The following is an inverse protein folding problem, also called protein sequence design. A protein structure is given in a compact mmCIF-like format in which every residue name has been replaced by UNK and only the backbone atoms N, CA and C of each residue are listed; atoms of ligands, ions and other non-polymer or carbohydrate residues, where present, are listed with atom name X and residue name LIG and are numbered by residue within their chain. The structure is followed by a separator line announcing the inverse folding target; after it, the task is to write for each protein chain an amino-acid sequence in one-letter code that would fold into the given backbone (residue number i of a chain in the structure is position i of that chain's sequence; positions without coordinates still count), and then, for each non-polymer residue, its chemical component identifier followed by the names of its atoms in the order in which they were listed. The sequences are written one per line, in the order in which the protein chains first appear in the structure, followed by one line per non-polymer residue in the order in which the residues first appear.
data_IF_383024984787
#
_entry.id   IF_383024984787
#
_cell.length_a   1.000
_cell.length_b   1.000
_cell.length_c   1.000
_cell.angle_alpha   90.00
_cell.angle_beta   90.00
_cell.angle_gamma   90.00
#
_symmetry.space_group_name_H-M   'P 1'
#
loop_
_entity.id
_entity.type
_entity.pdbx_description
1 polymer ?
#
# COMPACT_ATOMS: atom_id res chain seq x y z
N UNK A 1 3.44 50.07 -64.66
CA UNK A 1 2.36 50.32 -64.26
C UNK A 1 1.55 48.93 -63.25
N UNK A 2 1.72 48.82 -62.02
CA UNK A 2 1.55 47.47 -61.38
C UNK A 2 -0.28 48.41 -60.71
N UNK A 3 -1.33 47.62 -60.54
CA UNK A 3 -2.80 47.64 -59.61
C UNK A 3 -3.13 46.60 -59.39
N UNK A 4 -3.52 45.53 -58.54
CA UNK A 4 -4.40 45.49 -57.20
C UNK A 4 -5.73 45.76 -56.68
N UNK A 5 -5.63 44.65 -56.47
CA UNK A 5 -6.89 43.98 -55.66
C UNK A 5 -8.06 43.24 -56.45
N UNK A 6 -8.87 42.03 -55.79
CA UNK A 6 -8.98 41.53 -54.59
C UNK A 6 -9.75 40.63 -54.79
N UNK A 7 -9.71 39.67 -53.90
CA UNK A 7 -10.88 38.44 -53.41
C UNK A 7 -12.14 37.41 -54.13
N UNK A 8 -12.82 36.64 -53.84
CA UNK A 8 -12.86 35.76 -52.65
C UNK A 8 -12.61 34.55 -53.28
N UNK A 9 -12.46 33.43 -51.94
CA UNK A 9 -13.11 33.25 -50.87
C UNK A 9 -13.91 32.53 -50.59
N UNK A 10 -13.65 30.84 -50.91
CA UNK A 10 -14.56 29.66 -50.07
C UNK A 10 -13.69 28.64 -48.91
N UNK A 11 -12.77 28.97 -48.49
CA UNK A 11 -12.46 28.03 -47.33
C UNK A 11 -13.64 27.76 -46.37
N UNK A 12 -14.20 26.47 -46.47
CA UNK A 12 -14.92 25.75 -45.58
C UNK A 12 -14.72 25.32 -44.58
N UNK A 13 -14.94 26.16 -43.19
CA UNK A 13 -14.75 26.08 -41.96
C UNK A 13 -15.53 24.67 -41.10
N UNK A 14 -15.00 23.52 -41.76
CA UNK A 14 -15.70 22.45 -40.97
C UNK A 14 -15.51 23.20 -39.17
N UNK A 15 -16.62 23.75 -38.83
CA UNK A 15 -17.25 23.60 -37.67
C UNK A 15 -17.71 22.30 -36.98
N UNK A 16 -16.51 21.40 -36.55
CA UNK A 16 -16.91 20.47 -35.81
C UNK A 16 -17.52 20.82 -34.31
N UNK A 17 -18.58 21.43 -34.37
CA UNK A 17 -19.36 21.29 -33.33
C UNK A 17 -20.06 19.86 -32.64
N UNK A 18 -18.70 19.25 -31.77
CA UNK A 18 -19.22 17.96 -30.76
C UNK A 18 -19.80 19.11 -29.85
N UNK A 19 -21.55 18.48 -29.96
CA UNK A 19 -21.94 18.60 -28.66
C UNK A 19 -21.47 17.92 -27.74
N UNK A 20 -20.93 18.41 -26.97
CA UNK A 20 -20.62 17.96 -25.45
C UNK A 20 -21.81 17.62 -24.89
N UNK A 21 -21.74 16.23 -25.34
CA UNK A 21 -23.41 15.58 -24.65
C UNK A 21 -23.01 15.42 -22.87
N UNK A 22 -23.38 16.75 -22.38
CA UNK A 22 -23.83 17.01 -21.10
C UNK A 22 -23.73 15.70 -19.82
N UNK A 23 -22.79 15.19 -19.84
CA UNK A 23 -22.58 14.09 -19.06
C UNK A 23 -22.81 14.19 -17.63
N UNK A 24 -23.96 14.21 -17.45
CA UNK A 24 -24.81 14.65 -15.69
C UNK A 24 -23.86 13.51 -14.55
N UNK A 25 -23.47 13.91 -13.24
CA UNK A 25 -23.00 13.51 -12.24
C UNK A 25 -24.24 12.41 -11.59
N UNK A 26 -24.15 11.22 -11.59
CA UNK A 26 -24.30 9.71 -11.51
C UNK A 26 -25.34 10.41 -9.75
N UNK A 27 -26.38 9.94 -9.60
CA UNK A 27 -26.77 9.51 -8.40
C UNK A 27 -26.49 7.87 -7.61
N UNK A 28 -25.23 8.34 -6.72
CA UNK A 28 -24.48 7.52 -6.07
C UNK A 28 -24.79 7.23 -4.75
N UNK A 29 -24.47 6.49 -3.68
CA UNK A 29 -24.66 6.32 -2.19
C UNK A 29 -23.08 7.58 -2.06
N UNK A 30 -21.99 6.87 -2.21
CA UNK A 30 -20.92 7.58 -2.29
C UNK A 30 -20.09 8.17 -3.15
N UNK A 31 -19.24 9.35 -2.82
CA UNK A 31 -18.15 9.72 -3.57
C UNK A 31 -17.35 8.38 -4.20
N UNK A 32 -17.00 7.54 -3.36
CA UNK A 32 -15.90 6.24 -3.14
C UNK A 32 -16.26 5.92 -2.14
N UNK A 33 -15.90 4.07 -2.58
CA UNK A 33 -15.96 3.13 -1.96
C UNK A 33 -14.44 2.97 -1.54
N UNK A 34 -14.17 2.45 -0.30
CA UNK A 34 -12.57 1.94 0.00
C UNK A 34 -12.89 0.56 0.47
N UNK A 35 -11.77 -0.81 -0.25
CA UNK A 35 -12.06 -2.05 -0.12
C UNK A 35 -10.78 -2.36 0.82
N UNK A 36 -10.90 -2.46 2.12
CA UNK A 36 -10.18 -2.71 3.00
C UNK A 36 -9.49 -1.55 4.38
N UNK A 37 -9.32 -1.97 5.43
CA UNK A 37 -9.19 -1.39 6.75
C UNK A 37 -8.34 -1.14 7.05
N UNK A 38 -7.14 -1.70 6.28
CA UNK A 38 -5.76 -1.12 6.93
C UNK A 38 -4.78 -0.05 6.66
N UNK A 39 -3.84 0.32 6.70
CA UNK A 39 -3.34 1.78 6.97
C UNK A 39 -3.10 2.39 5.57
N UNK A 40 -3.18 1.72 4.59
CA UNK A 40 -3.80 2.54 3.53
C UNK A 40 -5.54 3.12 2.88
N UNK A 41 -6.13 2.12 3.67
CA UNK A 41 -7.68 2.48 3.51
C UNK A 41 -8.28 3.42 4.22
N UNK A 42 -7.24 3.55 5.79
CA UNK A 42 -7.73 4.37 6.57
C UNK A 42 -7.33 6.01 6.60
N UNK A 43 -5.87 6.06 5.80
CA UNK A 43 -5.67 6.65 5.17
C UNK A 43 -6.16 7.83 4.36
N UNK A 44 -6.35 6.95 3.00
CA UNK A 44 -7.65 7.36 2.07
C UNK A 44 -8.76 8.10 2.22
N UNK A 45 -9.52 7.12 3.33
CA UNK A 45 -10.38 7.21 4.48
C UNK A 45 -10.33 8.51 5.09
N UNK A 46 -9.74 8.92 5.83
CA UNK A 46 -9.04 10.35 6.55
C UNK A 46 -9.24 11.51 5.26
N UNK A 47 -8.50 11.22 4.49
CA UNK A 47 -8.09 12.33 3.01
C UNK A 47 -9.07 12.71 2.31
N UNK A 48 -9.91 11.87 2.39
CA UNK A 48 -11.70 11.72 1.53
C UNK A 48 -12.50 12.41 2.56
N UNK A 49 -12.35 12.42 3.68
CA UNK A 49 -13.20 13.14 4.66
C UNK A 49 -12.98 14.63 5.20
N UNK A 50 -11.59 14.82 5.39
CA UNK A 50 -11.22 15.79 5.48
C UNK A 50 -11.84 17.11 4.26
N UNK A 51 -11.70 16.65 2.98
CA UNK A 51 -12.47 17.50 1.77
C UNK A 51 -13.92 16.78 1.84
N UNK A 52 -14.56 16.68 2.77
CA UNK A 52 -15.72 16.14 2.92
C UNK A 52 -16.47 15.50 1.87
N UNK A 53 -15.95 14.39 1.35
CA UNK A 53 -16.06 13.46 0.21
C UNK A 53 -17.07 12.57 0.87
N UNK A 54 -18.51 12.41 0.37
CA UNK A 54 -18.77 10.89 1.13
C UNK A 54 -18.03 9.30 1.05
N UNK A 55 -18.12 8.90 1.62
CA UNK A 55 -16.99 7.45 1.64
C UNK A 55 -17.43 6.57 2.64
N UNK A 56 -17.46 5.38 2.13
CA UNK A 56 -17.61 4.08 2.64
C UNK A 56 -16.56 2.99 2.27
N UNK A 57 -15.95 3.21 3.73
CA UNK A 57 -14.87 1.86 4.03
C UNK A 57 -15.34 0.52 3.99
N UNK A 58 -15.37 -0.60 3.12
CA UNK A 58 -15.63 -1.83 3.90
C UNK A 58 -14.24 -2.59 4.40
N UNK A 59 -14.51 -3.17 5.51
CA UNK A 59 -13.25 -3.98 6.29
C UNK A 59 -13.46 -5.26 6.67
N UNK A 60 -12.65 -6.18 6.05
CA UNK A 60 -13.39 -7.62 6.05
C UNK A 60 -12.51 -8.08 7.44
N UNK A 61 -11.84 -7.51 8.20
CA UNK A 61 -10.97 -7.48 9.48
C UNK A 61 -9.72 -8.52 9.40
N UNK A 62 -8.98 -9.15 7.66
CA UNK A 62 -7.73 -9.38 7.61
C UNK A 62 -7.05 -8.89 7.44
N UNK A 63 -6.22 -8.80 8.18
CA UNK A 63 -5.00 -7.82 8.10
C UNK A 63 -3.29 -8.58 7.57
N UNK A 64 -2.34 -8.11 7.47
CA UNK A 64 -1.01 -8.76 6.87
C UNK A 64 -0.49 -9.48 8.09
N UNK A 65 -0.20 -7.95 8.85
CA UNK A 65 0.22 -7.87 10.24
C UNK A 65 -0.38 -8.77 11.35
N UNK A 66 -1.79 -9.47 11.06
CA UNK A 66 -2.88 -8.87 12.13
C UNK A 66 -1.98 -9.93 13.05
N UNK A 67 -1.08 -10.96 13.06
CA UNK A 67 -0.31 -12.02 13.75
C UNK A 67 0.98 -11.55 14.91
N UNK A 68 1.16 -10.24 14.17
CA UNK A 68 2.51 -9.31 14.70
C UNK A 68 2.36 -8.99 15.46
N UNK A 69 3.19 -8.93 16.71
CA UNK A 69 3.41 -8.14 18.18
C UNK A 69 3.55 -6.65 18.40
N UNK A 70 3.97 -6.13 17.69
CA UNK A 70 3.97 -4.89 17.41
C UNK A 70 4.86 -4.47 16.13
N UNK A 71 4.49 -3.07 16.04
CA UNK A 71 4.75 -2.74 14.90
C UNK A 71 5.65 -1.71 15.15
N UNK A 72 6.85 -1.41 14.21
CA UNK A 72 8.21 -0.34 14.32
C UNK A 72 8.01 0.47 12.98
N UNK A 73 9.09 1.07 13.05
CA UNK A 73 9.33 1.68 11.92
C UNK A 73 8.05 3.11 11.86
N UNK A 74 7.27 3.15 12.77
CA UNK A 74 5.75 4.01 11.98
C UNK A 74 5.79 5.17 13.40
N UNK A 75 6.53 6.46 13.06
CA UNK A 75 6.79 7.31 13.97
C UNK A 75 5.72 8.03 15.11
N UNK A 76 5.64 7.60 15.80
CA UNK A 76 4.49 8.06 16.99
C UNK A 76 3.85 7.01 17.74
N UNK A 77 4.02 5.60 16.55
CA UNK A 77 3.43 4.51 16.56
C UNK A 77 4.54 2.81 16.63
N UNK A 78 5.58 4.04 16.83
CA UNK A 78 6.60 2.54 16.86
C UNK A 78 6.21 1.71 18.38
N UNK A 79 6.71 0.23 18.15
CA UNK A 79 6.15 -0.84 19.33
C UNK A 79 4.88 -1.02 19.83
N UNK A 80 3.67 -0.21 19.12
CA UNK A 80 2.37 -0.58 19.35
C UNK A 80 1.63 -1.59 18.66
N UNK A 81 0.72 -2.48 19.37
CA UNK A 81 -0.26 -3.23 18.85
C UNK A 81 -0.56 -2.68 17.46
N UNK A 82 -0.74 -3.42 16.05
CA UNK A 82 -1.05 -2.79 14.87
C UNK A 82 -2.86 -2.72 15.19
N UNK A 83 -3.34 -3.63 15.70
CA UNK A 83 -4.98 -3.50 15.86
C UNK A 83 -5.06 -2.38 16.62
N UNK A 84 -4.40 -1.62 17.85
CA UNK A 84 -4.23 -0.38 18.58
C UNK A 84 -4.20 0.79 17.69
N UNK A 85 -2.84 1.05 16.44
CA UNK A 85 -3.22 1.92 15.80
C UNK A 85 -4.21 2.13 15.43
N UNK A 86 -4.72 0.48 14.16
CA UNK A 86 -6.12 0.87 13.22
C UNK A 86 -7.25 1.15 14.26
N UNK A 87 -7.26 0.90 15.60
CA UNK A 87 -8.77 1.39 16.47
C UNK A 87 -8.69 3.24 16.70
N UNK A 88 -7.16 3.46 17.00
CA UNK A 88 -6.95 5.16 17.05
C UNK A 88 -7.01 5.42 16.22
N UNK A 89 -6.82 4.98 14.73
CA UNK A 89 -7.10 6.16 13.52
C UNK A 89 -8.70 6.18 13.15
N UNK A 90 -9.34 5.02 13.27
CA UNK A 90 -10.78 5.09 13.14
C UNK A 90 -11.40 5.93 14.26
N UNK A 91 -11.45 5.95 15.58
CA UNK A 91 -11.56 6.99 16.54
C UNK A 91 -11.81 8.39 15.73
N UNK A 92 -10.57 8.53 15.20
CA UNK A 92 -9.77 9.91 14.87
C UNK A 92 -10.51 10.45 13.29
N UNK A 93 -10.82 9.46 12.68
CA UNK A 93 -11.90 9.61 11.38
C UNK A 93 -13.41 9.52 11.77
N UNK A 94 -13.72 9.22 12.71
CA UNK A 94 -14.83 8.93 12.97
C UNK A 94 -15.90 10.38 12.99
N UNK A 95 -14.92 11.33 13.61
CA UNK A 95 -15.24 12.86 14.10
C UNK A 95 -15.51 13.32 12.41
N UNK A 96 -15.16 13.11 11.13
CA UNK A 96 -15.72 13.37 10.12
C UNK A 96 -17.41 12.45 9.42
N UNK A 97 -18.17 13.41 9.15
CA UNK A 97 -19.37 12.91 9.70
C UNK A 97 -19.59 12.45 7.85
N UNK A 98 -18.98 12.94 6.77
CA UNK A 98 -18.53 12.12 5.65
C UNK A 98 -17.96 10.64 5.28
N UNK A 99 -17.42 10.11 6.51
CA UNK A 99 -16.24 9.08 6.85
C UNK A 99 -17.78 8.01 7.17
N UNK A 100 -18.17 6.99 6.49
CA UNK A 100 -18.68 5.52 7.29
C UNK A 100 -17.40 4.21 7.29
N UNK A 101 -17.33 3.67 7.99
CA UNK A 101 -17.27 2.41 7.94
C UNK A 101 -17.70 0.97 8.67
N UNK A 102 -17.89 -0.06 7.70
CA UNK A 102 -18.32 -0.79 7.50
C UNK A 102 -17.86 -2.33 8.18
N UNK A 103 -18.13 -3.44 8.72
CA UNK A 103 -17.02 -4.57 8.79
C UNK A 103 -17.92 -5.59 7.38
N UNK A 104 -17.10 -6.57 6.53
CA UNK A 104 -17.63 -6.84 5.58
C UNK A 104 -16.73 -7.19 4.44
N UNK A 105 -17.33 -7.60 3.64
CA UNK A 105 -16.73 -8.45 2.48
C UNK A 105 -16.92 -7.85 1.45
N UNK A 106 -16.13 -7.34 0.18
CA UNK A 106 -17.09 -7.17 -1.14
C UNK A 106 -16.47 -8.22 -1.83
N UNK A 107 -18.10 -8.92 -2.54
CA UNK A 107 -17.79 -9.54 -3.37
C UNK A 107 -17.24 -9.56 -4.81
N UNK A 108 -17.92 -8.17 -4.91
CA UNK A 108 -18.30 -7.72 -7.11
C UNK A 108 -17.86 -6.66 -6.29
N UNK A 109 -17.13 -5.73 -8.39
CA UNK A 109 -17.34 -4.55 -8.28
C UNK A 109 -17.73 -4.53 -9.90
N UNK A 110 -18.73 -4.05 -9.91
CA UNK A 110 -19.42 -4.28 -11.63
C UNK A 110 -18.91 -2.27 -12.16
N UNK A 111 -18.37 -2.00 -13.17
CA UNK A 111 -18.73 -0.95 -13.83
C UNK A 111 -19.82 -0.87 -14.36
N UNK A 112 -20.88 0.32 -14.25
CA UNK A 112 -22.11 0.28 -14.71
C UNK A 112 -21.52 0.77 -16.31
N UNK A 113 -22.33 0.82 -17.09
CA UNK A 113 -21.62 1.15 -18.59
C UNK A 113 -22.27 3.00 -18.59
N UNK A 114 -21.61 3.06 -18.90
CA UNK A 114 -21.64 4.81 -19.71
C UNK A 114 -22.78 4.92 -20.38
N UNK A 115 -24.03 5.28 -19.62
CA UNK A 115 -25.19 6.22 -20.33
C UNK A 115 -24.58 7.17 -21.41
N UNK A 116 -25.34 7.59 -22.44
CA UNK A 116 -25.14 9.23 -22.59
C UNK A 116 -24.88 10.48 -21.87
N UNK A 117 -26.16 9.70 -20.73
CA UNK A 117 -26.61 11.10 -19.80
C UNK A 117 -25.41 10.86 -18.38
N UNK A 118 -24.82 9.75 -17.93
CA UNK A 118 -23.69 10.23 -16.75
C UNK A 118 -22.56 9.68 -17.28
N UNK A 119 -21.75 10.18 -16.01
CA UNK A 119 -20.32 10.10 -15.83
C UNK A 119 -20.19 8.20 -15.25
N UNK A 120 -19.46 7.89 -15.48
CA UNK A 120 -18.76 6.59 -15.15
C UNK A 120 -19.00 6.12 -13.71
N UNK A 121 -19.64 4.80 -13.15
CA UNK A 121 -19.30 4.73 -11.34
C UNK A 121 -19.56 3.29 -11.46
N UNK A 122 -19.89 2.86 -10.15
CA UNK A 122 -19.34 1.72 -9.99
C UNK A 122 -20.44 0.85 -9.07
N UNK A 123 -20.81 -0.28 -9.71
CA UNK A 123 -22.41 -1.30 -8.39
C UNK A 123 -21.33 -2.23 -7.33
N UNK A 124 -20.84 -1.68 -6.66
CA UNK A 124 -19.98 -2.75 -5.20
C UNK A 124 -21.04 -3.45 -4.91
N UNK A 125 -21.31 -4.96 -4.43
CA UNK A 125 -21.73 -5.97 -3.85
C UNK A 125 -20.58 -6.11 -2.44
N UNK A 126 -21.53 -6.33 -1.40
CA UNK A 126 -21.20 -6.53 -0.62
C UNK A 126 -21.36 -7.55 0.75
N UNK A 127 -20.98 -8.51 1.23
CA UNK A 127 -21.64 -9.05 2.10
C UNK A 127 -20.86 -8.44 3.29
N UNK A 128 -22.26 -8.41 4.18
CA UNK A 128 -22.02 -7.68 5.44
C UNK A 128 -21.68 -8.64 6.55
N UNK A 129 -21.79 -9.71 6.06
CA UNK A 129 -22.01 -10.74 7.13
C UNK A 129 -23.34 -11.26 8.34
N UNK A 130 -23.38 -11.48 9.54
CA UNK A 130 -24.16 -11.81 10.15
C UNK A 130 -25.12 -10.48 10.98
N UNK A 131 -24.88 -9.52 10.81
CA UNK A 131 -25.07 -8.39 11.33
C UNK A 131 -26.77 -7.60 10.34
N UNK A 132 -27.37 -8.77 9.91
CA UNK A 132 -28.85 -8.31 9.83
C UNK A 132 -29.55 -8.97 8.23
N UNK A 133 -28.65 -9.42 7.43
CA UNK A 133 -28.71 -9.51 5.75
C UNK A 133 -28.74 -10.94 5.63
N UNK A 134 -29.44 -11.84 5.16
CA UNK A 134 -28.88 -13.45 4.13
C UNK A 134 -28.08 -13.22 3.39
N UNK A 135 -28.34 -11.61 2.56
CA UNK A 135 -28.33 -10.95 1.33
C UNK A 135 -27.10 -10.38 1.18
N UNK A 136 -26.17 -10.11 0.25
CA UNK A 136 -25.38 -9.11 0.16
C UNK A 136 -26.03 -7.97 -0.61
N UNK A 137 -25.60 -6.53 0.20
CA UNK A 137 -26.38 -5.35 -0.07
C UNK A 137 -25.29 -4.81 -1.43
N UNK A 138 -25.82 -3.87 -2.19
CA UNK A 138 -25.25 -3.48 -3.14
C UNK A 138 -25.26 -2.08 -2.82
N UNK A 139 -24.39 -1.22 -2.88
CA UNK A 139 -24.15 0.39 -3.14
C UNK A 139 -23.54 0.71 -4.64
N UNK A 140 -23.80 1.73 -4.40
CA UNK A 140 -23.20 2.58 -6.01
C UNK A 140 -22.31 3.75 -5.32
N UNK A 141 -21.20 3.76 -6.06
CA UNK A 141 -19.61 4.55 -6.12
C UNK A 141 -19.62 5.65 -7.12
N UNK A 142 -18.72 6.80 -7.16
CA UNK A 142 -18.16 7.19 -8.21
C UNK A 142 -16.76 6.83 -8.20
N UNK A 143 -16.05 6.48 -7.41
CA UNK A 143 -15.14 5.80 -7.52
C UNK A 143 -14.64 4.99 -7.19
N UNK A 144 -13.51 3.65 -6.91
CA UNK A 144 -13.16 2.65 -5.98
C UNK A 144 -11.70 2.63 -5.87
N UNK A 145 -11.23 2.57 -4.19
CA UNK A 145 -9.68 2.36 -3.84
C UNK A 145 -9.53 0.53 -3.16
N UNK A 146 -9.10 0.24 -4.50
CA UNK A 146 -8.57 -1.25 -3.71
C UNK A 146 -7.45 -1.21 -2.75
N UNK A 147 -7.41 -1.34 -1.72
CA UNK A 147 -6.93 -1.16 0.17
C UNK A 147 -6.42 -2.40 0.30
N UNK A 148 -6.25 -3.76 -0.42
CA UNK A 148 -6.94 -5.24 0.04
C UNK A 148 -5.70 -6.07 0.59
N UNK A 149 -4.69 -5.03 0.28
CA UNK A 149 -3.36 -6.00 0.53
C UNK A 149 -2.75 -7.52 0.03
N UNK A 150 -1.86 -8.02 0.60
CA UNK A 150 -1.55 -9.11 0.15
C UNK A 150 -1.79 -10.41 1.12
N UNK A 151 -1.77 -11.48 0.26
CA UNK A 151 -1.18 -12.79 1.54
C UNK A 151 0.02 -13.10 1.43
N UNK A 152 0.94 -13.96 2.49
CA UNK A 152 2.00 -14.57 2.34
C UNK A 152 1.55 -15.85 2.00
N UNK A 153 2.30 -16.60 1.23
CA UNK A 153 2.22 -18.35 0.88
C UNK A 153 3.01 -19.19 1.07
N UNK A 154 2.60 -19.22 2.56
CA UNK A 154 3.62 -19.98 3.52
C UNK A 154 4.19 -21.22 2.92
N UNK A 155 4.76 -22.00 3.18
CA UNK A 155 5.35 -23.73 2.93
C UNK A 155 4.35 -24.55 4.46
N UNK A 156 4.57 -25.49 3.71
CA UNK A 156 3.56 -27.06 5.08
C UNK A 156 4.83 -27.25 5.43
N UNK A 157 5.77 -26.82 6.28
CA UNK A 157 6.59 -27.40 6.71
C UNK A 157 6.55 -27.17 7.93
N UNK A 158 6.35 -27.85 8.88
CA UNK A 158 5.44 -27.97 10.18
C UNK A 158 6.28 -26.77 11.51
N UNK A 159 5.20 -25.98 11.93
CA UNK A 159 6.07 -25.33 12.68
C UNK A 159 6.04 -23.89 11.83
N UNK A 160 5.94 -23.24 10.85
CA UNK A 160 6.50 -22.17 9.96
C UNK A 160 5.57 -21.26 10.36
N UNK A 161 3.95 -22.34 9.88
CA UNK A 161 2.77 -21.18 10.48
C UNK A 161 2.44 -20.81 11.68
N UNK A 162 3.21 -21.48 12.59
CA UNK A 162 2.97 -21.08 14.29
C UNK A 162 3.98 -20.17 14.43
N UNK A 163 4.83 -19.58 13.76
CA UNK A 163 6.17 -19.13 14.23
C UNK A 163 5.90 -18.05 13.32
N UNK A 164 5.31 -17.77 11.97
CA UNK A 164 4.94 -16.60 11.37
C UNK A 164 4.36 -15.14 11.97
N UNK A 165 4.92 -14.51 12.15
CA UNK A 165 4.98 -12.82 12.19
C UNK A 165 5.28 -12.95 14.17
N UNK A 166 5.88 -13.93 14.52
CA UNK A 166 6.49 -13.94 15.73
C UNK A 166 7.86 -14.65 16.15
N UNK A 167 8.39 -14.43 14.83
CA UNK A 167 10.01 -15.28 15.18
C UNK A 167 10.60 -15.57 13.57
N UNK A 168 9.43 -15.82 12.59
CA UNK A 168 9.88 -15.82 10.99
C UNK A 168 9.02 -14.72 10.66
N UNK A 169 10.09 -13.98 9.91
CA UNK A 169 9.52 -12.78 9.48
C UNK A 169 10.59 -12.66 8.33
N UNK A 170 10.08 -11.54 7.45
CA UNK A 170 9.61 -11.15 6.28
C UNK A 170 10.54 -9.59 6.11
N UNK A 171 10.76 -8.98 7.33
CA UNK A 171 11.00 -7.45 6.89
C UNK A 171 12.05 -6.92 8.19
N UNK A 172 13.46 -7.25 7.89
CA UNK A 172 13.73 -6.59 8.73
C UNK A 172 14.39 -5.37 9.67
N UNK A 173 13.44 -4.35 9.08
CA UNK A 173 13.18 -3.06 9.42
C UNK A 173 12.26 -3.10 10.49
N UNK A 174 10.93 -4.10 10.15
CA UNK A 174 9.84 -4.51 11.48
C UNK A 174 10.31 -5.24 12.69
N UNK A 175 11.25 -6.27 12.34
CA UNK A 175 11.37 -6.71 13.24
C UNK A 175 13.15 -7.62 13.66
N UNK A 176 13.54 -6.71 12.85
CA UNK A 176 14.70 -6.96 13.16
C UNK A 176 15.87 -6.78 14.46
N UNK A 177 15.14 -5.58 15.19
CA UNK A 177 16.32 -4.59 15.86
C UNK A 177 15.78 -5.39 17.47
N UNK A 178 14.51 -6.12 17.67
CA UNK A 178 14.23 -6.96 18.89
C UNK A 178 14.95 -8.03 19.26
N UNK A 179 15.61 -8.58 17.77
CA UNK A 179 16.45 -9.82 17.95
C UNK A 179 17.91 -9.57 17.34
N UNK A 180 18.34 -8.27 17.68
CA UNK A 180 19.69 -7.67 17.20
C UNK A 180 20.86 -8.91 18.30
N UNK A 181 21.88 -8.96 17.85
CA UNK A 181 22.91 -9.64 18.44
C UNK A 181 22.56 -11.41 18.89
N UNK A 182 21.26 -11.52 18.35
CA UNK A 182 21.23 -12.71 18.64
C UNK A 182 21.18 -13.78 17.37
N UNK A 183 21.70 -15.22 17.57
CA UNK A 183 21.85 -16.60 16.34
C UNK A 183 20.26 -15.86 15.62
N UNK A 184 20.69 -15.35 14.61
CA UNK A 184 19.50 -15.80 13.22
C UNK A 184 19.75 -16.51 12.28
N UNK A 185 18.68 -17.40 12.09
CA UNK A 185 18.54 -18.39 10.38
C UNK A 185 18.14 -17.43 9.58
N UNK A 186 18.20 -17.75 8.63
CA UNK A 186 17.40 -17.35 6.93
C UNK A 186 17.20 -18.52 6.17
N UNK A 187 15.56 -18.49 5.96
CA UNK A 187 14.92 -19.58 5.00
C UNK A 187 14.59 -19.39 3.54
N UNK A 188 15.68 -20.48 3.07
CA UNK A 188 15.34 -19.94 1.90
C UNK A 188 16.10 -20.36 0.78
N UNK A 189 15.85 -20.31 -0.48
CA UNK A 189 16.99 -20.72 -1.58
C UNK A 189 17.87 -19.84 -1.71
N UNK A 190 18.81 -19.76 -2.74
CA UNK A 190 20.28 -18.82 -2.73
C UNK A 190 19.98 -17.33 -3.08
N UNK A 191 19.23 -17.25 -3.85
CA UNK A 191 18.70 -16.20 -4.86
C UNK A 191 18.32 -15.10 -3.35
N UNK A 192 17.09 -16.03 -2.68
CA UNK A 192 16.72 -14.96 -1.45
C UNK A 192 17.87 -14.72 -0.13
N UNK A 193 18.35 -15.60 -0.37
CA UNK A 193 19.36 -15.45 1.07
C UNK A 193 20.49 -14.30 0.92
N UNK A 194 21.08 -13.78 -0.45
CA UNK A 194 21.95 -12.97 -0.57
C UNK A 194 21.43 -11.55 0.33
N UNK A 195 20.12 -11.63 -0.70
CA UNK A 195 19.57 -10.08 -0.27
C UNK A 195 19.26 -9.81 1.47
N UNK A 196 18.75 -10.85 2.27
CA UNK A 196 18.41 -11.07 3.35
C UNK A 196 19.40 -10.88 4.10
N UNK A 197 20.79 -11.48 4.30
CA UNK A 197 21.69 -11.39 4.62
C UNK A 197 22.15 -9.97 4.25
N UNK A 198 22.29 -8.86 3.27
CA UNK A 198 23.05 -7.58 3.30
C UNK A 198 21.84 -6.93 4.53
N UNK A 199 20.56 -7.29 4.13
CA UNK A 199 20.01 -6.53 4.79
C UNK A 199 20.25 -6.18 6.76
N UNK A 200 20.44 -7.47 6.99
CA UNK A 200 20.75 -8.11 8.63
C UNK A 200 21.83 -7.75 9.26
N UNK A 201 23.00 -7.77 8.24
CA UNK A 201 24.50 -7.86 8.65
C UNK A 201 24.99 -6.79 9.19
N UNK A 202 24.14 -6.00 9.64
CA UNK A 202 24.36 -4.77 10.83
C UNK A 202 23.66 -4.76 11.75
N UNK A 203 22.57 -5.90 11.84
CA UNK A 203 22.09 -6.39 13.25
C UNK A 203 22.58 -7.77 13.64
N UNK A 204 23.04 -8.46 12.84
CA UNK A 204 23.52 -9.81 13.67
C UNK A 204 24.57 -10.19 13.33
N UNK A 205 25.33 -11.18 13.92
CA UNK A 205 27.00 -11.47 13.42
C UNK A 205 26.51 -12.95 13.25
N UNK A 206 25.85 -13.94 14.18
CA UNK A 206 25.94 -14.92 14.17
C UNK A 206 24.81 -15.42 13.64
N UNK A 207 24.68 -15.74 12.19
CA UNK A 207 23.58 -15.62 10.82
C UNK A 207 23.98 -17.49 10.02
N UNK A 208 22.90 -17.89 10.12
CA UNK A 208 22.74 -19.69 9.47
C UNK A 208 21.65 -19.70 8.30
N UNK A 209 22.30 -19.57 6.84
CA UNK A 209 21.17 -19.93 6.15
C UNK A 209 20.96 -21.14 6.27
N UNK A 210 19.43 -21.72 5.90
CA UNK A 210 19.06 -23.10 5.69
C UNK A 210 18.58 -23.13 4.29
N UNK A 211 19.01 -23.95 3.43
CA UNK A 211 18.45 -24.16 2.23
C UNK A 211 17.63 -25.40 2.26
N UNK A 212 17.42 -25.97 2.50
CA UNK A 212 16.18 -27.52 2.50
C UNK A 212 16.58 -27.72 1.99
N UNK A 213 17.45 -28.89 1.52
CA UNK A 213 18.42 -29.54 0.91
C UNK A 213 18.99 -29.10 -0.58
N UNK A 214 19.51 -28.16 -0.57
CA UNK A 214 20.00 -27.63 -2.16
C UNK A 214 21.29 -26.93 -1.77
N UNK A 215 22.61 -27.47 -2.00
CA UNK A 215 23.89 -27.01 -2.11
C UNK A 215 24.02 -26.43 -2.63
N UNK A 216 25.04 -25.17 -1.93
CA UNK A 216 25.58 -24.30 -3.10
C UNK A 216 27.04 -24.28 -3.28
N UNK A 217 27.62 -23.66 -4.51
CA UNK A 217 28.63 -23.73 -4.71
C UNK A 217 29.54 -22.83 -4.19
N UNK A 218 30.40 -22.98 -3.92
CA UNK A 218 31.65 -22.09 -3.12
C UNK A 218 32.04 -21.04 -3.78
N UNK A 219 31.92 -21.15 -4.85
CA UNK A 219 31.76 -19.79 -5.36
C UNK A 219 31.10 -18.56 -5.31
N UNK A 220 29.64 -19.07 -4.70
CA UNK A 220 28.55 -18.63 -3.85
C UNK A 220 28.61 -18.70 -2.97
N UNK A 221 28.73 -18.76 -2.30
CA UNK A 221 28.80 -18.77 -0.38
C UNK A 221 30.23 -18.51 -0.12
N UNK A 222 31.83 -17.68 -0.48
CA UNK A 222 32.83 -17.92 -0.09
C UNK A 222 32.82 -16.57 0.47
N UNK A 223 32.42 -15.50 -0.76
CA UNK A 223 32.33 -14.32 -0.05
C UNK A 223 31.56 -13.49 1.49
N UNK A 224 30.57 -14.44 1.45
CA UNK A 224 29.79 -14.24 2.39
C UNK A 224 30.32 -14.93 3.28
N UNK A 225 30.68 -16.41 3.66
CA UNK A 225 31.02 -16.68 4.74
C UNK A 225 32.54 -15.95 5.15
N UNK A 226 33.35 -15.56 4.16
CA UNK A 226 34.52 -14.68 4.69
C UNK A 226 34.20 -13.22 5.25
N UNK A 227 32.88 -12.60 4.70
CA UNK A 227 33.58 -10.96 4.78
C UNK A 227 32.24 -11.02 5.84
N UNK A 228 31.02 -11.98 5.87
CA UNK A 228 30.02 -11.62 6.64
C UNK A 228 29.86 -12.85 8.12
N UNK A 229 31.07 -13.68 8.00
CA UNK A 229 30.85 -14.67 8.71
C UNK A 229 30.00 -15.99 8.60
N UNK A 230 28.67 -16.35 7.61
CA UNK A 230 27.59 -16.63 7.27
C UNK A 230 28.01 -18.27 7.41
N UNK A 231 27.01 -19.12 8.33
CA UNK A 231 26.94 -20.62 8.12
C UNK A 231 25.82 -21.08 7.31
N UNK A 232 26.19 -22.49 6.88
CA UNK A 232 24.92 -22.64 5.92
C UNK A 232 24.75 -24.07 6.23
N UNK A 233 23.81 -24.70 6.29
CA UNK A 233 22.91 -25.84 6.64
C UNK A 233 21.71 -26.70 5.56
N UNK A 234 22.85 -27.43 4.86
CA UNK A 234 21.88 -28.10 3.75
C UNK A 234 20.79 -29.13 3.77
N UNK A 235 20.97 -29.26 5.15
CA UNK A 235 20.15 -30.52 4.99
C UNK A 235 18.58 -30.13 5.11
N UNK A 236 17.84 -31.14 4.50
CA UNK A 236 16.39 -30.98 4.40
C UNK A 236 15.47 -31.03 5.94
N UNK A 237 15.02 -29.35 6.07
CA UNK A 237 14.34 -29.10 7.26
C UNK A 237 13.12 -30.39 7.59
N UNK A 238 12.82 -30.61 8.22
CA UNK A 238 11.60 -31.75 8.76
C UNK A 238 10.31 -30.92 9.40
N UNK A 239 10.73 -29.57 10.73
CA UNK A 239 9.78 -29.05 11.19
C UNK A 239 10.81 -27.95 12.04
N UNK A 240 10.23 -27.24 12.49
CA UNK A 240 10.40 -25.89 13.84
C UNK A 240 9.55 -26.15 14.86
N UNK A 241 10.27 -25.59 16.24
CA UNK A 241 9.43 -26.01 17.03
C UNK A 241 10.02 -24.72 17.88
N UNK A 242 9.56 -24.18 18.16
CA UNK A 242 9.42 -22.77 19.23
C UNK A 242 9.45 -23.63 20.54
N UNK A 243 10.82 -23.25 21.66
CA UNK A 243 10.92 -23.77 22.71
C UNK A 243 10.83 -22.31 23.63
N UNK A 244 11.01 -20.98 23.74
CA UNK A 244 10.99 -20.47 24.04
C UNK A 244 10.27 -19.18 23.66
N UNK A 245 8.98 -18.25 23.68
CA UNK A 245 8.46 -17.31 23.80
C UNK A 245 8.88 -16.04 24.11
N UNK A 246 9.62 -15.13 22.93
CA UNK A 246 9.90 -13.75 23.20
C UNK A 246 8.99 -12.95 23.32
N UNK A 247 7.90 -13.09 23.11
CA UNK A 247 6.82 -12.16 24.13
C UNK A 247 6.25 -12.57 25.44
N UNK A 248 6.84 -13.57 26.14
CA UNK A 248 6.96 -13.64 27.35
C UNK A 248 8.27 -13.71 27.94
N UNK A 249 9.45 -13.34 27.08
CA UNK A 249 10.56 -13.56 27.38
C UNK A 249 11.54 -12.10 26.72
N UNK A 250 10.97 -11.22 27.59
CA UNK A 250 11.51 -9.67 26.68
C UNK A 250 12.23 -8.96 27.48
N UNK A 251 13.16 -8.16 26.95
CA UNK A 251 13.59 -6.85 28.20
C UNK A 251 13.01 -5.91 27.64
N UNK A 252 11.80 -5.02 28.02
CA UNK A 252 11.40 -3.54 27.91
C UNK A 252 12.76 -2.29 27.82
N UNK A 253 13.76 -2.53 28.30
CA UNK A 253 14.74 -1.53 28.80
C UNK A 253 15.35 -1.53 27.68
N UNK A 254 15.83 -2.29 26.54
CA UNK A 254 16.39 -2.01 25.76
C UNK A 254 15.39 -2.94 24.32
N UNK A 255 14.29 -3.65 24.38
CA UNK A 255 13.52 -3.84 23.93
C UNK A 255 13.42 -4.87 22.71
N UNK A 256 14.71 -5.66 23.37
CA UNK A 256 15.11 -7.43 23.02
C UNK A 256 13.90 -8.16 23.35
N UNK A 257 13.62 -9.30 22.00
CA UNK A 257 12.46 -10.47 22.41
C UNK A 257 14.04 -11.66 22.22
N UNK A 258 13.17 -12.81 23.32
CA UNK A 258 14.27 -13.99 23.40
C UNK A 258 13.58 -14.98 23.11
N UNK A 259 13.32 -15.26 21.99
CA UNK A 259 12.54 -16.54 21.36
C UNK A 259 14.02 -17.45 20.99
N UNK A 260 13.44 -19.28 21.41
CA UNK A 260 14.51 -19.87 20.90
C UNK A 260 13.40 -20.60 19.80
N UNK A 261 13.95 -21.00 18.66
CA UNK A 261 13.50 -22.02 18.38
C UNK A 261 14.40 -22.98 17.62
N UNK A 262 13.92 -24.37 17.18
CA UNK A 262 14.99 -25.88 17.02
C UNK A 262 14.80 -26.08 15.85
N UNK A 263 15.50 -25.79 15.00
CA UNK A 263 15.45 -26.32 13.82
C UNK A 263 15.65 -27.87 13.67
N UNK A 264 14.51 -28.81 13.32
CA UNK A 264 14.77 -29.87 13.11
C UNK A 264 14.71 -30.80 11.55
N UNK A 265 15.78 -31.66 11.52
CA UNK A 265 16.43 -32.05 9.69
C UNK A 265 16.09 -33.25 9.44
N UNK A 266 15.66 -33.93 8.14
CA UNK A 266 15.47 -35.40 8.18
C UNK A 266 16.89 -35.95 7.81
N UNK A 267 16.69 -37.72 8.15
CA UNK A 267 17.92 -38.07 8.37
C UNK A 267 18.77 -37.97 9.31
N UNK A 268 17.98 -37.37 10.26
CA UNK A 268 18.66 -36.99 11.81
C UNK A 268 20.04 -36.39 12.41
N UNK A 269 20.11 -35.20 11.58
CA UNK A 269 21.16 -34.28 11.46
C UNK A 269 21.27 -33.52 12.77
N UNK A 270 22.20 -33.13 13.24
CA UNK A 270 22.06 -32.55 14.59
C UNK A 270 20.74 -31.20 14.16
N UNK A 271 20.03 -30.68 15.57
CA UNK A 271 19.11 -29.88 15.48
C UNK A 271 20.18 -28.82 15.69
N UNK A 272 19.51 -27.81 15.15
CA UNK A 272 20.24 -26.12 15.61
C UNK A 272 19.24 -25.09 16.27
N UNK A 273 19.40 -24.01 16.97
CA UNK A 273 18.93 -23.26 17.59
C UNK A 273 18.69 -22.06 16.70
N UNK A 274 18.07 -21.24 16.73
CA UNK A 274 17.87 -19.78 16.73
C UNK A 274 16.89 -19.06 17.10
N UNK A 275 17.18 -17.75 17.07
CA UNK A 275 16.48 -17.00 18.15
C UNK A 275 15.06 -16.29 16.98
N UNK A 276 15.60 -16.13 15.99
CA UNK A 276 14.69 -15.37 15.05
C UNK A 276 14.75 -16.05 13.27
N UNK A 277 13.66 -15.92 12.47
CA UNK A 277 14.33 -16.10 11.29
C UNK A 277 14.01 -15.43 10.34
N UNK A 278 15.09 -14.90 9.12
CA UNK A 278 14.48 -14.20 8.17
C UNK A 278 14.06 -14.76 6.76
N UNK A 279 13.05 -14.62 5.90
CA UNK A 279 12.86 -15.36 4.95
C UNK A 279 11.83 -14.31 3.43
N UNK A 280 12.23 -14.88 2.30
CA UNK A 280 11.18 -14.34 1.45
C UNK A 280 10.35 -14.87 0.75
N UNK A 281 9.64 -15.42 1.35
CA UNK A 281 8.06 -16.59 0.58
C UNK A 281 7.58 -15.55 -0.24
N UNK A 282 7.02 -16.58 -0.81
CA UNK A 282 6.27 -16.05 -2.43
C UNK A 282 4.66 -15.16 -1.38
N UNK A 283 4.13 -14.26 -2.11
CA UNK A 283 2.82 -13.47 -1.46
C UNK A 283 2.13 -13.67 -3.02
N UNK A 284 0.93 -13.33 -2.41
CA UNK A 284 -0.72 -13.29 -3.42
C UNK A 284 -1.50 -12.20 -3.20
N UNK A 285 -2.23 -11.93 -3.77
CA UNK A 285 -3.37 -11.04 -3.61
C UNK A 285 -4.25 -11.31 -2.92
N UNK A 286 -5.05 -11.02 -1.71
CA UNK A 286 -5.62 -11.27 -0.73
C UNK A 286 -7.16 -10.97 -1.04
N UNK A 287 -7.41 -10.67 -2.43
CA UNK A 287 -8.74 -10.22 -3.11
C UNK A 287 -8.41 -10.79 -4.55
N UNK A 288 -9.65 -11.55 -4.81
CA UNK A 288 -9.90 -12.06 -6.34
C UNK A 288 -10.45 -10.31 -7.39
N UNK A 289 -10.56 -9.55 -6.36
CA UNK A 289 -11.15 -8.10 -7.40
C UNK A 289 -10.56 -8.01 -8.16
N UNK A 290 -9.28 -8.01 -8.42
CA UNK A 290 -8.42 -7.25 -9.51
C UNK A 290 -8.42 -8.18 -10.79
N UNK A 291 -8.78 -9.36 -10.58
CA UNK A 291 -8.98 -10.44 -11.72
C UNK A 291 -10.15 -9.93 -12.48
N UNK A 292 -11.38 -10.39 -11.39
CA UNK A 292 -12.39 -9.93 -11.62
C UNK A 292 -13.14 -8.80 -12.09
N UNK A 293 -12.40 -7.68 -12.05
CA UNK A 293 -12.68 -6.12 -12.95
C UNK A 293 -11.50 -6.18 -14.31
N UNK A 294 -10.55 -7.71 -14.06
CA UNK A 294 -10.01 -7.32 -15.07
C UNK A 294 -8.30 -6.16 -15.36
N UNK A 295 -8.48 -6.33 -14.59
CA UNK A 295 -7.34 -5.04 -14.26
C UNK A 295 -5.80 -5.69 -14.71
N UNK A 296 -5.06 -4.22 -15.13
CA UNK A 296 -3.64 -5.31 -15.58
C UNK A 296 -2.81 -5.89 -14.09
N UNK A 297 -2.00 -6.51 -14.62
CA UNK A 297 -1.10 -7.10 -13.52
C UNK A 297 -0.16 -7.07 -13.55
N UNK A 298 1.09 -6.93 -12.72
CA UNK A 298 2.62 -6.80 -12.90
C UNK A 298 2.49 -7.84 -11.62
N UNK A 299 3.79 -9.25 -11.77
CA UNK A 299 4.30 -10.14 -10.97
C UNK A 299 3.28 -10.25 -9.60
N UNK A 300 2.53 -10.39 -10.18
CA UNK A 300 1.03 -10.70 -9.37
C UNK A 300 0.25 -9.11 -8.05
N UNK A 301 1.14 -8.45 -8.57
CA UNK A 301 0.29 -6.90 -8.07
C UNK A 301 -0.72 -6.72 -8.88
N UNK A 302 -1.38 -5.42 -8.74
CA UNK A 302 -2.27 -4.13 -9.51
C UNK A 302 -1.27 -2.99 -9.98
N UNK A 303 -1.28 -3.31 -11.01
CA UNK A 303 -0.94 -2.20 -12.04
C UNK A 303 -1.09 -1.05 -12.00
N UNK A 304 -0.61 0.18 -10.88
CA UNK A 304 -0.97 1.38 -11.17
C UNK A 304 -0.26 2.64 -11.75
N UNK A 305 -0.46 3.91 -11.89
CA UNK A 305 0.42 4.95 -11.75
C UNK A 305 1.39 5.74 -10.58
N UNK A 306 2.34 5.42 -10.37
CA UNK A 306 2.54 6.02 -8.97
C UNK A 306 2.25 7.58 -8.80
N UNK A 307 1.82 8.45 -9.98
CA UNK A 307 1.59 10.20 -9.66
C UNK A 307 0.17 9.86 -8.87
N UNK A 308 -0.94 9.23 -9.30
CA UNK A 308 -2.40 9.20 -8.61
C UNK A 308 -3.11 8.43 -8.16
N UNK A 309 -2.22 7.13 -8.17
CA UNK A 309 -2.46 5.70 -8.06
C UNK A 309 -3.57 4.68 -8.91
N UNK A 310 -3.66 5.68 -9.94
CA UNK A 310 -4.97 5.09 -10.93
C UNK A 310 -4.32 3.78 -11.18
N UNK A 311 -5.43 2.59 -11.51
CA UNK A 311 -5.33 1.62 -12.35
C UNK A 311 -5.43 1.49 -13.66
N UNK A 312 -5.13 0.20 -14.70
CA UNK A 312 -6.02 0.40 -16.08
C UNK A 312 -7.34 0.24 -16.18
N UNK A 313 -8.26 0.37 -15.43
CA UNK A 313 -9.29 1.21 -15.10
C UNK A 313 -9.91 2.44 -14.72
N UNK A 314 -10.44 3.15 -15.86
CA UNK A 314 -10.64 4.40 -15.14
C UNK A 314 -11.22 4.66 -13.85
N UNK A 315 -11.04 5.29 -12.73
CA UNK A 315 -12.43 5.19 -11.81
C UNK A 315 -12.03 4.52 -10.71
N UNK A 316 -11.18 3.65 -10.53
CA UNK A 316 -10.21 2.33 -9.73
C UNK A 316 -8.84 2.54 -9.89
N UNK A 317 -8.78 2.71 -8.56
CA UNK A 317 -7.21 2.68 -7.75
C UNK A 317 -6.61 1.95 -6.77
N UNK A 318 -5.52 1.45 -6.70
CA UNK A 318 -4.96 0.42 -6.18
C UNK A 318 -3.88 1.32 -4.70
N UNK A 319 -3.78 0.41 -3.92
CA UNK A 319 -2.89 1.84 -2.64
C UNK A 319 -2.48 0.28 -1.73
N UNK A 320 -1.57 0.73 -1.08
CA UNK A 320 -0.76 -0.06 -0.03
C UNK A 320 -0.44 -1.53 -1.07
N UNK A 321 -0.09 -2.30 -0.03
CA UNK A 321 0.36 -4.15 -0.41
C UNK A 321 0.06 -4.51 -1.70
N UNK A 322 -0.95 -4.22 -1.84
CA UNK A 322 -1.31 -5.05 -3.26
C UNK A 322 -1.21 -4.20 -4.80
N UNK A 323 -0.31 -2.85 -4.67
CA UNK A 323 -0.09 -2.21 -6.17
C UNK A 323 1.11 -2.81 -6.21
N UNK A 324 2.08 -2.52 -7.13
CA UNK A 324 2.86 -3.00 -7.77
C UNK A 324 4.49 -2.05 -7.82
N UNK A 325 4.26 -0.92 -6.81
CA UNK A 325 5.49 0.33 -6.37
C UNK A 325 6.27 -0.96 -5.71
N UNK A 326 6.28 -1.91 -5.00
CA UNK A 326 6.81 -2.90 -4.40
C UNK A 326 7.48 -1.93 -3.07
N UNK A 327 6.84 -1.87 -2.40
CA UNK A 327 7.36 -1.01 -1.40
C UNK A 327 5.66 -1.31 -0.36
N UNK A 328 6.17 -2.28 0.82
CA UNK A 328 5.61 -2.99 0.90
C UNK A 328 5.90 -2.44 3.19
N UNK A 329 5.75 -1.26 3.56
CA UNK A 329 5.51 -0.95 4.93
C UNK A 329 4.29 -0.10 5.24
N UNK A 330 4.24 -0.05 6.34
CA UNK A 330 2.92 0.97 6.97
C UNK A 330 3.30 1.95 6.27
N UNK A 331 3.91 2.82 6.49
CA UNK A 331 4.35 4.48 6.11
C UNK A 331 4.00 4.87 4.62
N UNK A 332 4.49 3.55 4.21
CA UNK A 332 3.74 3.77 2.27
C UNK A 332 2.93 3.47 1.98
N UNK A 333 2.01 2.41 2.60
CA UNK A 333 0.89 1.99 2.52
C UNK A 333 -0.20 3.66 2.98
N UNK A 334 -0.04 4.44 3.61
CA UNK A 334 -0.61 5.27 4.47
C UNK A 334 -0.50 6.62 3.26
N UNK A 335 1.37 6.93 2.57
CA UNK A 335 0.77 7.26 1.65
C UNK A 335 0.15 7.01 0.53
N UNK A 336 0.53 6.03 -0.30
CA UNK A 336 -0.48 5.55 -1.45
C UNK A 336 -1.97 5.60 -1.60
N UNK A 337 -2.66 5.69 0.23
CA UNK A 337 -3.52 5.96 0.41
C UNK A 337 -4.05 6.99 -0.18
N UNK A 338 -3.27 8.53 0.90
CA UNK A 338 -3.23 9.62 1.08
C UNK A 338 -3.19 10.18 -0.52
N UNK A 339 -2.31 9.57 -1.26
CA UNK A 339 -2.06 10.36 -2.71
C UNK A 339 -3.38 9.90 -3.58
N UNK A 340 -4.20 8.77 -3.67
CA UNK A 340 -5.25 8.34 -4.32
C UNK A 340 -6.35 9.00 -4.26
N UNK A 341 -6.30 9.60 -2.30
CA UNK A 341 -7.39 10.63 -2.08
C UNK A 341 -7.58 12.26 -2.55
N UNK A 342 -6.22 12.46 -2.68
CA UNK A 342 -5.74 13.71 -3.33
C UNK A 342 -6.82 13.42 -4.32
N UNK A 343 -5.85 12.69 -5.63
CA UNK A 343 -6.24 12.94 -6.91
C UNK A 343 -8.08 12.50 -7.19
N UNK A 344 -8.19 11.55 -6.56
CA UNK A 344 -9.72 11.20 -6.77
C UNK A 344 -10.85 12.81 -6.63
N UNK A 345 -10.31 13.42 -5.26
CA UNK A 345 -10.87 14.69 -5.08
C UNK A 345 -11.22 16.11 -6.52
N UNK A 346 -9.86 15.82 -6.97
CA UNK A 346 -9.23 16.61 -8.33
C UNK A 346 -10.36 16.40 -8.75
N UNK A 347 -9.75 15.01 -9.21
CA UNK A 347 -10.75 14.78 -10.27
C UNK A 347 -12.41 14.50 -10.40
N UNK A 348 -12.85 14.46 -9.11
CA UNK A 348 -14.22 14.45 -9.08
C UNK A 348 -14.43 15.89 -9.12
N UNK A 349 -13.90 17.15 -8.77
CA UNK A 349 -14.31 18.36 -9.10
C UNK A 349 -14.24 18.53 -10.32
N UNK A 350 -13.31 18.33 -10.82
CA UNK A 350 -13.63 18.60 -12.89
C UNK A 350 -14.34 17.55 -13.40
N UNK A 351 -14.74 16.60 -13.03
CA UNK A 351 -15.97 16.06 -13.19
C UNK A 351 -16.91 16.90 -13.27
N UNK A 352 -17.54 17.05 -11.99
CA UNK A 352 -18.16 18.35 -11.73
C UNK A 352 -18.68 19.39 -12.40
N UNK A 353 -17.36 20.34 -12.66
CA UNK A 353 -17.20 21.28 -13.57
C UNK A 353 -17.54 20.85 -15.23
N UNK A 354 -16.91 19.60 -15.29
CA UNK A 354 -17.27 19.23 -16.67
C UNK A 354 -19.48 18.86 -16.79
N UNK A 355 -19.96 18.42 -15.88
CA UNK A 355 -20.95 18.05 -15.73
C UNK A 355 -22.05 19.30 -16.00
N UNK A 356 -21.32 20.21 -15.01
CA UNK A 356 -22.02 22.05 -14.90
C UNK A 356 -21.71 22.84 -16.94
N UNK A 357 -21.07 22.17 -17.53
CA UNK A 357 -20.65 22.37 -18.52
C UNK A 357 -19.61 23.59 -18.99
N UNK A 358 -18.83 23.90 -17.65
CA UNK A 358 -17.71 24.89 -16.80
C UNK A 358 -16.94 24.18 -17.76
N UNK A 359 -16.54 24.50 -19.16
CA UNK A 359 -15.01 24.09 -19.82
C UNK A 359 -13.79 25.02 -19.10
N UNK A 360 -13.12 24.09 -18.33
CA UNK A 360 -12.18 24.98 -17.62
C UNK A 360 -11.06 25.02 -18.62
N UNK A 361 -11.06 26.59 -19.14
CA UNK A 361 -10.26 27.13 -19.66
C UNK A 361 -8.65 26.78 -19.98
N UNK A 362 -8.30 26.91 -21.05
CA UNK A 362 -6.69 26.29 -20.72
C UNK A 362 -5.71 27.29 -19.99
N UNK A 363 -6.00 28.36 -19.10
CA UNK A 363 -5.85 28.93 -18.04
C UNK A 363 -5.33 28.12 -16.58
N UNK A 364 -6.00 27.04 -16.75
CA UNK A 364 -6.12 26.17 -15.44
C UNK A 364 -5.12 25.03 -15.71
N UNK A 365 -3.84 24.79 -16.67
CA UNK A 365 -3.16 23.98 -16.05
C UNK A 365 -2.54 24.38 -15.35
N UNK A 366 -1.83 23.17 -14.44
CA UNK A 366 -0.68 23.20 -13.23
C UNK A 366 0.38 24.18 -13.61
N UNK A 367 0.63 25.51 -12.80
CA UNK A 367 2.02 26.23 -13.17
C UNK A 367 3.09 24.88 -13.83
N UNK A 368 3.71 25.21 -14.40
CA UNK A 368 5.22 24.69 -14.65
C UNK A 368 5.76 24.43 -13.11
N UNK A 369 6.67 23.61 -12.89
CA UNK A 369 7.46 23.98 -11.60
C UNK A 369 8.47 25.23 -11.65
N UNK A 370 8.79 25.29 -13.15
CA UNK A 370 9.52 26.38 -12.99
C UNK A 370 8.69 27.90 -12.86
N UNK A 371 7.22 28.05 -13.21
CA UNK A 371 6.33 29.40 -12.85
C UNK A 371 5.94 29.38 -11.30
N UNK A 372 5.53 27.89 -10.44
CA UNK A 372 5.88 27.81 -8.73
C UNK A 372 6.67 28.24 -8.10
N UNK A 373 7.81 27.92 -8.68
CA UNK A 373 9.00 28.23 -8.02
C UNK A 373 9.22 29.59 -7.99
N UNK A 374 9.33 30.55 -9.40
CA UNK A 374 9.04 32.12 -9.51
C UNK A 374 7.94 32.58 -8.51
N UNK A 375 6.58 32.15 -8.17
CA UNK A 375 5.89 32.56 -7.56
C UNK A 375 6.32 32.41 -6.14
N UNK A 376 6.56 31.33 -5.53
CA UNK A 376 7.65 31.05 -4.20
C UNK A 376 8.34 31.90 -3.83
N UNK A 377 9.28 32.07 -4.67
CA UNK A 377 10.41 33.13 -4.46
C UNK A 377 10.26 34.54 -4.71
N UNK A 378 8.97 34.72 -5.26
CA UNK A 378 8.23 36.55 -5.33
C UNK A 378 7.27 36.31 -3.68
N UNK A 379 6.96 35.50 -3.43
CA UNK A 379 6.12 35.53 -2.35
C UNK A 379 6.96 35.26 -0.79
N UNK A 380 8.15 34.46 -1.01
CA UNK A 380 8.96 34.41 0.15
C UNK A 380 10.07 36.09 0.31
N UNK A 381 9.97 35.86 -0.88
CA UNK A 381 11.01 37.40 -1.36
C UNK A 381 9.90 38.51 -0.27
N UNK A 382 8.78 38.68 -0.66
CA UNK A 382 8.08 39.79 -0.11
C UNK A 382 7.92 39.10 1.28
N UNK A 383 7.41 38.46 1.85
CA UNK A 383 7.45 38.42 3.29
C UNK A 383 8.67 38.76 4.09
N UNK A 384 10.15 38.23 3.68
CA UNK A 384 11.30 38.88 3.88
C UNK A 384 11.15 40.19 4.05
N UNK A 385 11.05 40.35 3.12
CA UNK A 385 11.69 42.30 2.69
C UNK A 385 9.96 42.84 3.56
N UNK A 386 9.31 42.75 4.07
CA UNK A 386 7.89 42.72 4.80
C UNK A 386 8.82 42.97 6.39
N UNK A 387 8.93 41.68 6.67
CA UNK A 387 9.81 41.13 8.22
C UNK A 387 10.92 42.50 8.36
N UNK A 388 11.66 42.46 7.47
CA UNK A 388 12.80 43.32 7.34
C UNK A 388 12.54 44.54 7.88
N UNK A 389 11.47 45.64 6.75
CA UNK A 389 11.12 46.43 6.68
C UNK A 389 10.58 46.47 8.14
N UNK A 390 10.30 45.87 8.48
CA UNK A 390 9.27 45.84 10.02
C UNK A 390 10.10 45.87 11.29
N UNK A 391 11.11 45.25 11.13
CA UNK A 391 12.80 45.04 12.11
C UNK A 391 13.76 45.98 11.90
N UNK A 392 13.65 46.79 10.85
CA UNK A 392 14.23 47.93 10.59
C UNK A 392 13.80 49.28 10.84
N UNK A 393 12.71 49.37 11.76
CA UNK A 393 11.90 50.62 11.66
C UNK A 393 11.84 50.78 14.00
N UNK A 394 12.38 49.37 14.20
CA UNK A 394 12.93 49.43 15.59
C UNK A 394 13.79 50.03 15.99
#
# INVERSE_FOLDING_TARGET
MSMIHSASGLLILFFFLTLAIASNVPPVDYDVIIVGGGPAGLSALSGLSRVRRTALMVDSGKYRNLLTRHMHDVISNDGVDPSFFRHIAREQIQRYPTAEMKNGTVLEITPVKYSSDNLPHFKVEIDMGSEGSSSPVTKLARKVILATGMEDVLPDTPGIREAWSQGIYWCPWCDGFEHRDQPIGILGDVTSTLDNIMHIATINHDIMVFTNGTELPASETYGLETYYGITYNYSPIKNITRLQDGGTHFDSRNQSEFDVFTVHFEGGAQPVNRSAFFTAFDSKQCSDLPYKLGLRMVNGKIDNNFRGMGTSMPGVYAVGDCNNDDSTNVEHAMFSGKRAAVEIHILLERENATAMGMTLSKRSQPLSIRELEERIEKEIGNEFESLWRAGSRS
#
